data_IF_584484356398
#
_entry.id   IF_584484356398
#
_cell.length_a   1.000
_cell.length_b   1.000
_cell.length_c   1.000
_cell.angle_alpha   90.00
_cell.angle_beta   90.00
_cell.angle_gamma   90.00
#
_symmetry.space_group_name_H-M   'P 1'
#
loop_
_entity.id
_entity.type
_entity.pdbx_description
1 polymer ?
#
# COMPACT_ATOMS: atom_id res chain seq x y z
N UNK A 1 -35.00 -16.45 -20.58
CA UNK A 1 -34.17 -17.16 -19.54
C UNK A 1 -34.37 -17.72 -18.62
N UNK A 2 -34.09 -19.24 -17.86
CA UNK A 2 -34.96 -19.88 -17.23
C UNK A 2 -34.32 -19.25 -15.73
N UNK A 3 -35.47 -18.63 -14.61
CA UNK A 3 -35.02 -18.09 -13.39
C UNK A 3 -34.57 -19.34 -12.46
N UNK A 4 -34.35 -20.58 -13.02
CA UNK A 4 -33.16 -21.49 -12.31
C UNK A 4 -31.99 -21.31 -12.26
N UNK A 5 -31.15 -20.74 -13.98
CA UNK A 5 -30.42 -20.39 -15.10
C UNK A 5 -29.81 -18.83 -13.88
N UNK A 6 -30.56 -17.82 -13.99
CA UNK A 6 -30.13 -16.26 -13.44
C UNK A 6 -30.19 -16.71 -11.84
N UNK A 7 -30.26 -17.75 -11.38
CA UNK A 7 -30.12 -18.02 -10.10
C UNK A 7 -29.02 -18.22 -9.43
N UNK A 8 -28.39 -19.32 -10.76
CA UNK A 8 -27.43 -19.91 -10.43
C UNK A 8 -25.87 -18.80 -11.08
N UNK A 9 -25.91 -18.02 -11.89
CA UNK A 9 -25.80 -17.18 -11.80
C UNK A 9 -25.27 -15.84 -11.03
N UNK A 10 -26.07 -15.70 -10.48
CA UNK A 10 -26.14 -14.98 -8.55
C UNK A 10 -25.37 -15.07 -8.02
N UNK A 11 -25.13 -16.44 -7.81
CA UNK A 11 -24.94 -17.42 -6.54
C UNK A 11 -23.44 -17.65 -6.65
N UNK A 12 -23.00 -17.87 -8.35
CA UNK A 12 -21.41 -17.83 -9.10
C UNK A 12 -20.70 -16.62 -8.72
N UNK A 13 -21.24 -15.28 -9.13
CA UNK A 13 -20.89 -14.31 -9.15
C UNK A 13 -20.31 -13.59 -7.90
N UNK A 14 -20.99 -14.57 -6.65
CA UNK A 14 -20.56 -13.78 -5.30
C UNK A 14 -18.95 -14.00 -4.69
N UNK A 15 -18.60 -15.25 -5.52
CA UNK A 15 -17.43 -16.10 -5.34
C UNK A 15 -16.13 -15.41 -5.96
N UNK A 16 -16.57 -14.26 -7.09
CA UNK A 16 -15.28 -14.22 -7.73
C UNK A 16 -14.53 -13.09 -7.57
N UNK A 17 -15.01 -11.82 -6.75
CA UNK A 17 -13.64 -10.88 -6.72
C UNK A 17 -13.50 -10.11 -5.17
N UNK A 18 -13.47 -11.19 -4.47
CA UNK A 18 -12.99 -10.34 -2.90
C UNK A 18 -10.93 -10.25 -2.57
N UNK A 19 -10.18 -9.58 -3.07
CA UNK A 19 -9.20 -9.53 -2.62
C UNK A 19 -8.60 -9.97 -1.09
N UNK A 20 -7.83 -11.14 -0.90
CA UNK A 20 -7.74 -11.52 0.28
C UNK A 20 -7.02 -10.59 1.19
N UNK A 21 -5.95 -9.99 0.79
CA UNK A 21 -4.87 -8.84 1.14
C UNK A 21 -4.74 -7.75 0.39
N UNK A 22 -5.41 -6.64 0.77
CA UNK A 22 -5.07 -5.51 0.03
C UNK A 22 -4.40 -4.18 1.09
N UNK A 23 -3.38 -3.96 0.36
CA UNK A 23 -2.35 -3.15 0.99
C UNK A 23 -2.84 -1.34 0.25
N UNK A 24 -2.95 -0.81 1.42
CA UNK A 24 -3.80 0.51 0.82
C UNK A 24 -2.72 1.51 1.04
N UNK A 25 -2.42 2.67 0.68
CA UNK A 25 -1.43 3.64 1.00
C UNK A 25 -2.26 4.69 0.34
N UNK A 26 -2.53 5.84 1.14
CA UNK A 26 -3.21 7.02 1.95
C UNK A 26 -2.33 8.20 1.99
N UNK A 27 -2.12 9.37 1.31
CA UNK A 27 -1.27 10.52 1.25
C UNK A 27 -2.17 11.66 1.06
N UNK A 28 -1.82 12.48 2.15
CA UNK A 28 -2.94 13.96 1.66
C UNK A 28 -2.05 14.62 1.97
N UNK A 29 -1.99 15.96 1.00
CA UNK A 29 -0.74 17.01 0.74
C UNK A 29 -1.26 18.25 1.26
N UNK A 30 -0.49 19.06 2.09
CA UNK A 30 -1.29 20.23 2.18
C UNK A 30 -0.13 20.90 0.90
N UNK A 31 -0.52 22.97 1.12
CA UNK A 31 0.05 23.75 -0.27
C UNK A 31 1.82 23.29 -0.85
N UNK A 32 1.78 23.06 0.76
CA UNK A 32 3.58 23.64 0.60
C UNK A 32 4.35 22.03 0.92
N UNK A 33 3.59 20.97 0.73
CA UNK A 33 4.15 19.59 0.10
C UNK A 33 4.25 18.62 1.44
N UNK A 34 4.21 19.60 2.99
CA UNK A 34 4.07 18.76 3.92
C UNK A 34 2.49 17.50 4.04
N UNK A 35 2.32 17.01 4.99
CA UNK A 35 0.82 16.21 5.08
C UNK A 35 0.86 14.92 5.75
N UNK A 36 -0.05 14.26 5.66
CA UNK A 36 -0.12 13.09 6.30
C UNK A 36 -0.35 11.99 5.48
N UNK A 37 0.66 10.58 6.33
CA UNK A 37 0.54 9.89 5.32
C UNK A 37 -0.15 8.71 6.49
N UNK A 38 -0.95 7.79 5.67
CA UNK A 38 -1.68 6.42 6.39
C UNK A 38 -1.06 5.13 5.48
N UNK A 39 -0.59 3.91 6.12
CA UNK A 39 -0.15 2.89 5.43
C UNK A 39 -1.00 1.43 6.06
N UNK A 40 -2.27 1.26 5.22
CA UNK A 40 -3.32 0.36 5.94
C UNK A 40 -2.83 -1.62 5.11
N UNK A 41 -2.88 -2.48 5.70
CA UNK A 41 -2.73 -3.40 5.59
C UNK A 41 -4.01 -3.95 6.14
N UNK A 42 -4.95 -4.40 5.25
CA UNK A 42 -6.14 -5.19 5.55
C UNK A 42 -6.27 -6.69 4.99
N UNK A 43 -6.63 -7.72 6.13
CA UNK A 43 -6.79 -8.88 5.84
C UNK A 43 -7.99 -9.00 6.09
N UNK A 44 -8.56 -8.48 6.52
CA UNK A 44 -10.64 -8.75 6.87
C UNK A 44 -11.37 -9.92 5.92
N UNK A 45 -11.31 -9.94 4.69
CA UNK A 45 -11.51 -10.99 3.87
C UNK A 45 -10.92 -12.24 4.48
N UNK A 46 -9.97 -12.57 4.77
CA UNK A 46 -9.36 -13.60 5.31
C UNK A 46 -8.93 -13.79 6.88
N UNK A 47 -10.00 -13.10 7.71
CA UNK A 47 -10.33 -13.26 8.87
C UNK A 47 -10.39 -14.78 9.26
N UNK A 48 -11.10 -15.22 9.09
CA UNK A 48 -11.63 -16.78 9.46
C UNK A 48 -10.66 -17.36 8.98
N UNK A 49 -10.07 -17.75 8.19
CA UNK A 49 -8.44 -18.33 7.83
C UNK A 49 -7.55 -18.13 8.37
N UNK A 50 -7.54 -16.80 9.31
CA UNK A 50 -6.22 -16.54 9.49
C UNK A 50 -6.42 -16.59 11.22
N UNK A 51 -8.28 -16.27 11.63
CA UNK A 51 -7.84 -16.92 13.07
C UNK A 51 -7.84 -17.88 13.62
N UNK A 52 -7.94 -19.01 12.34
CA UNK A 52 -7.55 -20.31 12.35
C UNK A 52 -6.07 -21.26 12.70
N UNK A 53 -5.14 -20.29 11.48
CA UNK A 53 -3.88 -20.16 11.75
C UNK A 53 -2.96 -19.99 13.08
N UNK A 54 -4.01 -18.88 13.40
CA UNK A 54 -3.66 -18.39 14.74
C UNK A 54 -3.47 -19.46 15.83
N UNK A 55 -4.52 -20.13 15.84
CA UNK A 55 -4.43 -21.77 16.73
C UNK A 55 -3.70 -22.70 16.56
N UNK A 56 -2.77 -22.49 15.51
CA UNK A 56 -1.76 -23.36 15.04
C UNK A 56 -0.50 -22.97 15.79
N UNK A 57 0.21 -24.23 15.99
CA UNK A 57 1.95 -23.63 16.20
C UNK A 57 2.95 -23.38 14.72
N UNK A 58 2.29 -24.28 13.85
CA UNK A 58 2.81 -24.30 12.67
C UNK A 58 2.44 -24.10 11.43
N UNK A 59 2.58 -23.50 10.46
CA UNK A 59 2.43 -23.94 8.70
C UNK A 59 2.70 -23.99 7.63
N UNK A 60 2.86 -25.05 7.07
CA UNK A 60 3.89 -25.01 5.82
C UNK A 60 4.92 -24.91 6.68
N UNK A 61 5.54 -25.44 7.40
CA UNK A 61 6.93 -25.47 8.07
C UNK A 61 7.15 -23.72 8.85
N UNK A 62 6.57 -23.11 9.03
CA UNK A 62 6.85 -22.12 9.86
C UNK A 62 5.99 -22.06 10.88
N UNK A 63 6.37 -21.42 11.99
CA UNK A 63 6.14 -21.81 13.20
C UNK A 63 5.11 -19.88 13.43
N UNK A 64 3.96 -20.53 13.71
CA UNK A 64 2.83 -19.33 13.84
C UNK A 64 3.78 -17.84 14.97
N UNK A 65 3.44 -16.98 14.40
CA UNK A 65 3.67 -15.87 15.43
C UNK A 65 2.35 -15.95 15.96
N UNK A 66 2.75 -15.50 17.74
CA UNK A 66 1.83 -14.99 18.87
C UNK A 66 1.25 -13.72 18.66
N UNK A 67 0.39 -13.41 18.82
CA UNK A 67 -0.14 -11.89 19.31
C UNK A 67 0.50 -11.14 20.15
N UNK A 68 1.99 -11.77 20.40
CA UNK A 68 2.77 -10.50 21.36
C UNK A 68 3.97 -10.25 20.37
N UNK A 69 4.13 -11.58 20.11
CA UNK A 69 5.78 -11.62 18.61
C UNK A 69 4.76 -10.28 17.30
N UNK A 70 3.70 -10.71 17.30
CA UNK A 70 3.39 -9.31 16.37
C UNK A 70 3.19 -8.08 16.70
N UNK A 71 2.79 -8.01 17.95
CA UNK A 71 2.60 -6.40 18.15
C UNK A 71 4.03 -5.87 18.57
N UNK A 72 5.08 -6.78 18.79
CA UNK A 72 6.28 -6.18 19.22
C UNK A 72 6.93 -5.52 17.62
N UNK A 73 6.85 -6.83 16.84
CA UNK A 73 7.10 -6.17 14.82
C UNK A 73 7.03 -5.20 15.11
N UNK A 74 5.35 -5.08 14.94
CA UNK A 74 5.07 -3.75 14.40
C UNK A 74 5.09 -2.29 15.42
N UNK A 75 5.88 -2.64 16.94
CA UNK A 75 5.79 -1.38 17.49
C UNK A 75 7.70 -1.16 17.23
N UNK A 76 8.58 -2.49 16.44
CA UNK A 76 10.27 -1.88 16.24
C UNK A 76 9.67 -1.36 15.24
N UNK A 77 8.58 -1.31 13.85
CA UNK A 77 8.38 -0.76 12.59
C UNK A 77 8.33 0.97 12.95
N UNK A 78 6.92 1.17 14.27
CA UNK A 78 6.42 2.58 14.64
C UNK A 78 8.18 3.26 15.32
N UNK A 79 8.60 2.49 16.01
CA UNK A 79 9.71 3.21 16.65
C UNK A 79 10.68 3.31 15.57
N UNK A 80 11.27 3.09 14.57
CA UNK A 80 11.83 3.25 13.48
C UNK A 80 11.52 4.43 12.55
N UNK A 81 9.58 4.94 12.05
CA UNK A 81 9.38 5.76 11.53
C UNK A 81 9.43 7.12 12.29
N UNK A 82 8.92 7.22 13.79
CA UNK A 82 9.50 8.11 14.46
C UNK A 82 10.70 8.64 14.51
N UNK A 83 11.86 7.83 14.78
CA UNK A 83 13.17 8.41 14.46
C UNK A 83 13.25 8.82 13.39
N UNK A 84 12.84 8.96 12.12
CA UNK A 84 12.71 9.63 10.55
C UNK A 84 12.73 11.26 11.19
N UNK A 85 13.81 12.25 10.79
CA UNK A 85 13.58 13.38 10.75
C UNK A 85 12.50 13.89 9.98
N UNK A 86 11.89 14.75 11.07
CA UNK A 86 10.94 15.19 9.58
C UNK A 86 9.81 14.53 9.85
N UNK A 87 9.35 13.44 10.26
CA UNK A 87 8.00 12.80 10.77
C UNK A 87 7.69 13.04 12.55
N UNK A 88 6.45 13.13 12.56
CA UNK A 88 5.50 13.90 13.67
C UNK A 88 4.49 12.89 14.02
N UNK A 89 3.85 12.70 15.21
CA UNK A 89 2.33 12.44 15.31
C UNK A 89 2.25 10.66 14.44
N UNK A 90 3.24 9.64 14.73
CA UNK A 90 3.24 8.41 14.66
C UNK A 90 1.95 7.77 15.36
N UNK A 91 1.22 7.14 14.64
CA UNK A 91 0.06 6.53 15.30
C UNK A 91 0.03 5.09 14.72
N UNK A 92 -0.85 4.10 15.49
CA UNK A 92 -0.50 2.45 14.93
C UNK A 92 -1.97 2.36 15.83
N UNK A 93 -2.83 1.05 14.35
CA UNK A 93 -4.01 0.31 15.25
C UNK A 93 -3.16 -1.37 15.06
N UNK A 94 -3.67 -2.39 15.50
CA UNK A 94 -3.40 -3.55 15.36
C UNK A 94 -4.80 -4.37 15.76
N UNK A 95 -5.81 -4.51 14.67
CA UNK A 95 -7.01 -5.16 14.90
C UNK A 95 -6.43 -6.38 15.02
N UNK A 96 -6.62 -7.69 15.79
CA UNK A 96 -6.54 -8.88 15.61
C UNK A 96 -7.61 -9.73 15.43
N UNK A 97 -9.01 -8.87 15.66
CA UNK A 97 -10.37 -9.10 15.12
C UNK A 97 -10.47 -9.18 13.75
N UNK A 98 -10.65 -7.94 13.21
CA UNK A 98 -10.56 -7.75 12.30
C UNK A 98 -9.73 -7.91 10.82
N UNK A 99 -8.16 -8.35 11.28
CA UNK A 99 -6.89 -8.20 10.80
C UNK A 99 -6.37 -7.10 10.04
N UNK A 100 -6.72 -5.89 10.56
CA UNK A 100 -5.81 -5.02 9.93
C UNK A 100 -5.13 -4.05 10.33
N UNK A 101 -4.28 -3.63 10.16
CA UNK A 101 -3.06 -3.15 10.37
C UNK A 101 -3.13 -1.52 9.71
N UNK A 102 -3.00 -0.53 10.89
CA UNK A 102 -2.68 0.71 9.98
C UNK A 102 -1.29 0.98 11.07
N UNK A 103 -0.37 2.39 10.34
CA UNK A 103 0.31 3.23 10.70
C UNK A 103 -0.14 4.24 9.69
N UNK A 104 0.12 5.44 11.00
CA UNK A 104 -0.07 6.81 10.30
C UNK A 104 0.96 7.81 10.41
N UNK A 105 1.45 8.62 9.92
CA UNK A 105 2.40 9.54 10.29
C UNK A 105 2.05 10.88 10.07
N UNK A 106 2.37 12.01 10.06
CA UNK A 106 2.59 13.64 9.37
C UNK A 106 4.38 13.52 8.96
N UNK A 107 4.37 14.64 8.40
CA UNK A 107 5.50 15.21 8.10
C UNK A 107 5.83 16.28 6.94
N UNK A 108 6.82 16.77 7.25
CA UNK A 108 7.08 17.91 7.06
C UNK A 108 6.92 17.82 5.49
N UNK A 109 7.66 17.23 4.59
CA UNK A 109 7.91 17.12 3.07
C UNK A 109 8.51 16.17 2.73
N UNK A 110 8.03 15.73 1.39
CA UNK A 110 8.04 13.87 0.78
C UNK A 110 9.62 13.90 0.82
N UNK A 111 10.76 14.21 1.26
CA UNK A 111 11.54 13.87 1.69
C UNK A 111 12.27 13.13 3.12
N UNK A 112 10.69 13.48 4.07
CA UNK A 112 10.60 12.50 5.16
C UNK A 112 10.16 11.20 4.51
N UNK A 113 9.11 11.33 3.78
CA UNK A 113 8.75 10.26 3.34
C UNK A 113 9.48 8.96 2.46
N UNK A 114 10.51 9.93 1.88
CA UNK A 114 11.40 8.82 0.76
C UNK A 114 12.29 8.20 2.05
N UNK A 115 12.49 9.10 3.40
CA UNK A 115 13.54 8.32 4.20
C UNK A 115 12.80 7.69 4.77
N UNK A 116 11.60 7.49 5.29
CA UNK A 116 10.56 6.21 5.55
C UNK A 116 10.59 4.96 5.13
N UNK A 117 10.77 5.12 3.66
CA UNK A 117 10.97 3.79 2.63
C UNK A 117 12.39 3.17 2.75
N UNK A 118 13.53 4.55 2.59
CA UNK A 118 14.75 3.58 2.80
C UNK A 118 15.14 3.49 4.26
N UNK A 119 14.44 3.56 4.95
CA UNK A 119 14.56 2.81 6.78
C UNK A 119 13.92 1.18 6.72
N UNK A 120 13.01 1.02 5.57
CA UNK A 120 12.68 -0.40 5.29
C UNK A 120 13.28 -1.22 4.18
N UNK A 121 13.78 -0.59 3.20
CA UNK A 121 14.56 -0.91 2.13
C UNK A 121 15.65 -1.33 1.78
N UNK A 122 16.11 -2.44 1.08
CA UNK A 122 17.68 -3.13 1.11
C UNK A 122 18.73 -2.12 0.66
N UNK A 123 20.27 -2.04 1.09
CA UNK A 123 20.86 -1.55 0.57
C UNK A 123 20.91 -0.64 -0.82
N UNK A 124 20.80 -1.72 -1.75
CA UNK A 124 20.13 -1.68 -3.15
C UNK A 124 19.36 -0.43 -3.55
N UNK A 125 17.81 -0.60 -2.84
CA UNK A 125 16.83 -0.01 -2.81
C UNK A 125 17.06 1.54 -2.14
N UNK A 126 17.83 1.89 -1.30
CA UNK A 126 18.71 2.91 -0.15
C UNK A 126 18.75 3.21 -1.86
N UNK A 127 20.03 3.13 -2.33
CA UNK A 127 20.35 3.73 -3.57
C UNK A 127 19.94 4.31 -4.70
N UNK A 128 18.75 3.22 -4.98
CA UNK A 128 17.88 4.05 -6.03
C UNK A 128 16.91 5.11 -5.34
N UNK A 129 16.47 4.84 -4.06
CA UNK A 129 15.52 6.14 -3.20
C UNK A 129 16.66 7.60 -3.60
N UNK A 130 17.75 7.41 -2.84
CA UNK A 130 19.05 8.14 -3.24
C UNK A 130 18.76 9.01 -4.70
N UNK A 131 18.76 8.29 -5.73
CA UNK A 131 19.22 8.97 -7.03
C UNK A 131 18.07 9.30 -7.81
N UNK A 132 16.85 8.58 -7.56
CA UNK A 132 15.46 8.78 -8.52
C UNK A 132 14.55 9.38 -7.52
N UNK A 133 14.72 9.20 -6.69
CA UNK A 133 13.10 9.84 -5.20
C UNK A 133 12.47 9.03 -5.30
N UNK A 134 11.51 8.85 -4.19
CA UNK A 134 10.17 7.72 -4.17
C UNK A 134 8.79 9.09 -4.25
N UNK A 135 9.19 9.49 -4.04
CA UNK A 135 8.11 10.65 -3.74
C UNK A 135 8.72 11.95 -4.31
N UNK A 136 8.56 12.91 -4.68
CA UNK A 136 8.97 14.50 -5.02
C UNK A 136 7.47 15.26 -5.45
N UNK A 137 7.28 16.50 -4.40
CA UNK A 137 6.57 17.32 -4.93
C UNK A 137 7.40 18.73 -4.94
N UNK A 138 6.96 19.79 -5.91
CA UNK A 138 7.27 20.96 -6.67
C UNK A 138 6.46 21.75 -6.67
N UNK A 139 6.28 22.65 -5.53
CA UNK A 139 5.95 23.76 -5.45
C UNK A 139 5.77 24.76 -6.04
N UNK A 140 6.09 25.29 -6.82
CA UNK A 140 6.60 25.97 -8.02
C UNK A 140 5.69 25.47 -9.19
N UNK A 141 6.38 24.14 -9.50
CA UNK A 141 5.67 23.48 -10.99
C UNK A 141 4.17 22.95 -10.53
N UNK A 142 3.98 23.02 -9.08
CA UNK A 142 2.55 22.47 -8.97
C UNK A 142 2.81 20.56 -9.12
N UNK A 143 3.95 20.26 -9.70
CA UNK A 143 3.70 19.10 -9.87
C UNK A 143 4.38 17.93 -8.61
N UNK A 144 3.66 16.46 -7.93
CA UNK A 144 4.06 15.69 -7.65
C UNK A 144 4.11 14.64 -8.58
N UNK A 145 4.98 13.48 -7.85
CA UNK A 145 5.50 12.60 -8.86
C UNK A 145 5.48 11.14 -7.61
N UNK A 146 5.09 9.98 -8.05
CA UNK A 146 5.22 8.64 -7.34
C UNK A 146 6.47 8.40 -8.43
N UNK A 147 7.46 7.84 -8.28
CA UNK A 147 8.12 7.03 -8.75
C UNK A 147 7.93 5.27 -8.67
N UNK A 148 8.40 4.17 -9.70
CA UNK A 148 8.46 3.06 -9.34
C UNK A 148 9.78 2.50 -9.84
N UNK A 149 10.86 2.29 -8.96
CA UNK A 149 11.95 2.03 -9.22
C UNK A 149 12.55 0.73 -8.45
N UNK A 150 11.54 0.17 -8.13
CA UNK A 150 12.05 -0.90 -7.15
C UNK A 150 11.75 -2.21 -8.29
N UNK A 151 11.94 -3.63 -8.50
CA UNK A 151 12.56 -4.32 -9.25
C UNK A 151 11.69 -5.47 -8.06
N UNK A 152 10.46 -5.22 -7.56
CA UNK A 152 9.40 -6.60 -6.76
C UNK A 152 9.38 -7.90 -7.41
N UNK A 153 9.35 -7.33 -8.74
CA UNK A 153 9.75 -9.41 -9.30
C UNK A 153 10.78 -10.31 -8.68
N UNK A 154 12.17 -9.53 -9.00
CA UNK A 154 13.57 -10.21 -8.46
C UNK A 154 13.53 -10.56 -7.09
N UNK A 155 12.66 -9.72 -6.04
CA UNK A 155 12.77 -9.56 -4.92
C UNK A 155 11.61 -11.18 -4.16
N UNK A 156 10.50 -10.82 -5.08
CA UNK A 156 9.72 -12.11 -5.18
C UNK A 156 9.96 -13.43 -5.38
N UNK A 157 10.70 -13.25 -6.61
CA UNK A 157 11.21 -14.61 -7.25
C UNK A 157 12.26 -15.47 -6.06
N UNK A 158 12.75 -15.11 -5.28
CA UNK A 158 13.36 -15.69 -3.90
C UNK A 158 12.47 -16.00 -2.91
N UNK A 159 11.28 -16.12 -2.92
CA UNK A 159 9.97 -16.47 -2.09
C UNK A 159 9.89 -17.71 -2.41
N UNK A 160 9.54 -18.53 -1.59
CA UNK A 160 9.33 -19.91 -1.83
C UNK A 160 7.42 -20.16 -2.56
N UNK A 161 7.48 -21.08 -3.90
CA UNK A 161 6.22 -20.83 -4.91
C UNK A 161 4.80 -20.79 -4.00
N UNK A 162 4.60 -21.92 -2.58
CA UNK A 162 3.92 -21.94 -1.78
C UNK A 162 3.37 -20.49 -1.06
N UNK A 163 4.41 -19.39 -0.80
CA UNK A 163 3.78 -18.16 0.07
C UNK A 163 3.85 -17.30 -0.99
N UNK A 164 4.15 -17.85 -2.48
CA UNK A 164 3.62 -16.30 -3.59
C UNK A 164 1.81 -16.44 -3.40
N UNK A 165 1.56 -17.08 -3.28
CA UNK A 165 0.02 -17.42 -3.18
C UNK A 165 -0.53 -16.03 -3.06
N UNK A 166 -0.29 -15.72 -1.75
CA UNK A 166 -1.43 -14.95 -1.20
C UNK A 166 -1.41 -13.44 -1.99
N UNK A 167 -0.35 -13.29 -2.70
CA UNK A 167 -0.49 -12.09 -3.73
C UNK A 167 -0.89 -12.35 -5.11
N UNK A 168 -1.24 -13.65 -5.40
CA UNK A 168 -2.37 -14.05 -6.64
C UNK A 168 -3.81 -12.88 -6.55
N UNK A 169 -4.61 -12.72 -5.28
CA UNK A 169 -5.80 -12.31 -5.16
C UNK A 169 -5.02 -10.90 -4.22
N UNK A 170 -3.82 -10.25 -4.09
CA UNK A 170 -3.52 -9.46 -3.33
C UNK A 170 -4.01 -7.93 -4.20
N UNK A 171 -4.20 -6.82 -3.40
CA UNK A 171 -3.98 -5.66 -4.21
C UNK A 171 -3.32 -4.47 -3.79
N UNK A 172 -3.14 -3.74 -4.37
CA UNK A 172 -2.43 -2.31 -4.18
C UNK A 172 -3.40 -1.57 -4.43
N UNK A 173 -3.99 -0.53 -3.68
CA UNK A 173 -4.25 0.81 -3.73
C UNK A 173 -3.71 1.92 -3.17
N UNK A 174 -3.57 2.90 -4.13
CA UNK A 174 -3.27 4.26 -3.51
C UNK A 174 -4.31 5.59 -3.63
N UNK A 175 -4.25 6.28 -3.08
CA UNK A 175 -5.19 7.50 -2.71
C UNK A 175 -4.22 8.89 -2.38
N UNK A 176 -4.67 9.52 -3.19
CA UNK A 176 -3.61 10.99 -2.94
C UNK A 176 -4.38 11.83 -3.56
N UNK A 177 -4.76 12.62 -1.92
CA UNK A 177 -5.28 14.10 -1.81
C UNK A 177 -4.35 15.52 -1.77
N UNK A 178 -5.04 16.19 -2.58
CA UNK A 178 -4.20 17.78 -2.55
C UNK A 178 -5.24 18.71 -2.11
N UNK A 179 -4.44 19.76 -1.54
CA UNK A 179 -5.56 20.70 -1.46
C UNK A 179 -5.77 21.68 -2.39
N UNK A 180 -4.80 21.61 -3.52
CA UNK A 180 -5.04 22.38 -4.92
C UNK A 180 -5.53 21.33 -6.05
N UNK A 181 -6.64 21.37 -6.67
CA UNK A 181 -6.84 20.64 -7.54
C UNK A 181 -5.99 20.17 -8.56
N UNK A 182 -6.50 18.75 -9.28
CA UNK A 182 -5.96 18.00 -9.98
C UNK A 182 -6.06 18.56 -11.80
N UNK A 183 -5.48 18.89 -12.54
CA UNK A 183 -5.23 19.64 -13.37
C UNK A 183 -5.04 18.18 -14.28
N UNK A 184 -3.80 17.17 -14.53
CA UNK A 184 -3.82 16.31 -15.30
C UNK A 184 -3.25 14.92 -14.31
N UNK A 185 -2.84 13.68 -14.86
CA UNK A 185 -2.18 12.35 -14.55
C UNK A 185 -1.42 11.78 -15.80
N UNK A 186 -0.46 11.40 -15.40
CA UNK A 186 0.35 10.46 -16.61
C UNK A 186 0.08 9.02 -16.51
N UNK A 187 -0.84 8.23 -15.17
CA UNK A 187 -0.87 7.18 -15.40
C UNK A 187 -2.82 7.16 -15.73
N UNK A 188 -2.77 6.24 -16.63
CA UNK A 188 -3.99 6.11 -17.34
C UNK A 188 -5.25 5.00 -16.54
N UNK A 189 -4.16 4.39 -15.69
CA UNK A 189 -5.02 3.36 -14.95
C UNK A 189 -5.58 4.70 -13.47
N UNK A 190 -5.19 5.47 -13.47
CA UNK A 190 -5.64 6.20 -12.07
C UNK A 190 -6.92 6.86 -12.57
N UNK A 191 -7.67 7.19 -11.42
CA UNK A 191 -8.96 7.72 -11.52
C UNK A 191 -8.94 8.54 -10.68
N UNK A 192 -9.44 10.26 -11.20
CA UNK A 192 -9.52 11.26 -10.55
C UNK A 192 -10.93 11.38 -9.91
N UNK A 193 -11.35 11.78 -8.87
CA UNK A 193 -12.41 12.17 -8.13
C UNK A 193 -13.14 13.43 -8.70
N UNK A 194 -14.29 13.30 -8.81
CA UNK A 194 -15.38 14.74 -9.17
C UNK A 194 -14.75 16.14 -8.86
N UNK A 195 -14.27 16.23 -7.70
CA UNK A 195 -13.56 17.35 -6.99
C UNK A 195 -12.35 17.84 -7.40
N UNK A 196 -11.62 16.81 -7.95
CA UNK A 196 -10.32 16.37 -8.61
C UNK A 196 -9.60 17.23 -7.41
N UNK A 197 -9.96 16.79 -6.21
CA UNK A 197 -9.22 16.98 -4.97
C UNK A 197 -8.66 15.57 -4.61
N UNK A 198 -8.36 14.66 -5.39
CA UNK A 198 -8.24 13.19 -4.96
C UNK A 198 -8.27 12.51 -6.27
N UNK A 199 -7.11 11.49 -6.30
CA UNK A 199 -6.64 10.61 -7.74
C UNK A 199 -6.51 9.29 -6.66
N UNK A 200 -7.25 8.13 -7.09
CA UNK A 200 -7.14 6.83 -7.16
C UNK A 200 -6.24 5.98 -8.07
N UNK A 201 -5.32 5.31 -7.21
CA UNK A 201 -5.00 3.96 -8.46
C UNK A 201 -5.42 2.78 -8.11
N UNK A 202 -6.09 1.67 -8.66
CA UNK A 202 -6.16 0.36 -8.03
C UNK A 202 -5.67 -0.95 -8.60
N UNK A 203 -5.00 -1.61 -8.44
CA UNK A 203 -3.36 -2.55 -8.96
C UNK A 203 -4.11 -3.84 -8.26
N UNK A 204 -3.45 -5.06 -9.37
CA UNK A 204 -3.24 -6.44 -9.03
C UNK A 204 -1.36 -6.15 -8.06
N UNK A 205 -1.40 -6.84 -7.01
CA UNK A 205 -0.19 -7.13 -6.47
C UNK A 205 0.68 -7.64 -7.85
N UNK A 206 -0.02 -8.84 -8.12
CA UNK A 206 0.78 -9.44 -9.23
C UNK A 206 0.86 -8.58 -10.52
N UNK A 207 0.74 -7.55 -11.39
CA UNK A 207 0.72 -7.15 -12.11
C UNK A 207 2.04 -6.26 -12.08
N UNK A 208 1.80 -5.49 -10.73
CA UNK A 208 2.90 -4.42 -10.54
C UNK A 208 4.01 -5.64 -10.29
N UNK A 209 4.21 -6.86 -9.75
CA UNK A 209 5.04 -7.69 -9.09
C UNK A 209 5.66 -8.15 -10.66
N UNK A 210 4.83 -8.24 -11.66
CA UNK A 210 5.55 -8.54 -13.36
C UNK A 210 5.98 -7.93 -14.24
N UNK A 211 5.70 -6.59 -13.53
CA UNK A 211 6.02 -4.99 -14.20
C UNK A 211 5.05 -5.10 -15.43
N UNK A 212 3.69 -5.32 -15.28
CA UNK A 212 2.62 -5.71 -16.35
C UNK A 212 2.16 -3.90 -16.04
N UNK A 213 1.55 -3.59 -14.87
CA UNK A 213 1.20 -2.67 -14.39
C UNK A 213 2.24 -1.74 -13.63
N UNK A 214 2.16 -0.58 -13.65
CA UNK A 214 3.47 0.85 -12.57
C UNK A 214 2.39 1.15 -11.57
N UNK A 215 2.85 1.65 -10.50
CA UNK A 215 2.80 2.83 -9.19
C UNK A 215 2.76 3.69 -9.97
N UNK A 216 3.91 3.95 -11.08
CA UNK A 216 4.66 5.43 -11.35
C UNK A 216 3.26 6.30 -11.82
N UNK A 217 3.32 7.53 -11.33
CA UNK A 217 2.58 8.49 -11.71
C UNK A 217 2.99 9.73 -11.66
N UNK A 218 3.03 10.77 -13.01
CA UNK A 218 3.14 12.21 -11.93
C UNK A 218 1.78 12.80 -12.47
N UNK A 219 1.21 13.63 -11.18
CA UNK A 219 0.15 14.24 -10.99
C UNK A 219 0.54 15.95 -11.26
N UNK A 220 -0.09 16.53 -12.37
CA UNK A 220 -0.38 18.00 -12.13
C UNK A 220 -1.25 19.14 -11.28
N UNK A 221 -0.79 19.62 -10.53
CA UNK A 221 -2.06 20.56 -9.92
C UNK A 221 -2.12 21.56 -10.83
N UNK A 222 -3.63 22.37 -10.71
CA UNK A 222 -3.43 23.70 -11.18
C UNK A 222 -2.95 25.00 -10.12
N UNK A 223 -2.69 26.12 -11.14
CA UNK A 223 -2.02 26.74 -10.46
C UNK A 223 -2.53 27.86 -9.57
#
# INVERSE_FOLDING_TARGET
MNKRLLLLFSVISIFLFTSCFEFVEEVTFNKDGSGSAVLTINLSKSKTKLASIMLLDSINGYKVPSKVTIRKKVQEIVSKIKGTKGVHNVKNTLDFNEFIVTVSCDFDNVEALNEVIANFSSKKHIEAIKKNKHFTFNEKSKTFTRSHHFDLGKEFRKTKNQDRKVFETATYTSVYRFETPIKTTENNQARISKSKKAIMLHLQAQDIIANKQTIKNKIQLEN
#
